data_IF_680553823795
#
_entry.id   IF_680553823795
#
_cell.length_a   1.000
_cell.length_b   1.000
_cell.length_c   1.000
_cell.angle_alpha   90.00
_cell.angle_beta   90.00
_cell.angle_gamma   90.00
#
_symmetry.space_group_name_H-M   'P 1'
#
loop_
_entity.id
_entity.type
_entity.pdbx_description
1 polymer ?
#
# COMPACT_ATOMS: atom_id res chain seq x y z
N UNK A 1 5.56 29.19 2.09
CA UNK A 1 6.56 27.89 2.29
C UNK A 1 6.59 27.68 3.56
N UNK A 2 5.50 26.47 3.93
CA UNK A 2 5.45 25.69 5.13
C UNK A 2 6.66 24.71 5.34
N UNK A 3 7.60 25.26 5.99
CA UNK A 3 8.60 23.79 6.05
C UNK A 3 8.18 23.05 6.93
N UNK A 4 8.55 22.02 6.68
CA UNK A 4 7.90 20.34 7.64
C UNK A 4 9.15 20.63 8.27
N UNK A 5 8.41 21.47 9.74
CA UNK A 5 8.85 20.72 11.09
C UNK A 5 8.80 19.59 11.46
N UNK A 6 10.27 18.83 11.26
CA UNK A 6 10.37 17.74 12.24
C UNK A 6 9.90 17.31 12.79
N UNK A 7 9.58 15.94 11.93
CA UNK A 7 10.08 14.48 12.29
C UNK A 7 10.78 14.07 12.23
N UNK A 8 12.06 14.38 11.20
CA UNK A 8 12.90 13.88 11.37
C UNK A 8 13.09 12.82 10.37
N UNK A 9 11.97 12.14 9.66
CA UNK A 9 11.91 11.21 8.51
C UNK A 9 11.87 11.18 7.53
N UNK A 10 11.29 12.62 7.05
CA UNK A 10 11.64 12.86 5.29
C UNK A 10 12.49 14.01 4.85
N UNK A 11 13.46 13.66 4.09
CA UNK A 11 14.24 15.11 3.76
C UNK A 11 13.60 15.50 2.18
N UNK A 12 12.45 15.24 1.80
CA UNK A 12 11.63 15.46 1.11
C UNK A 12 10.35 17.16 1.45
N UNK A 13 10.92 18.00 0.59
CA UNK A 13 10.04 19.22 0.59
C UNK A 13 9.01 19.35 -0.57
N UNK A 14 7.70 20.16 0.15
CA UNK A 14 6.68 20.44 -0.69
C UNK A 14 6.70 21.11 -1.96
N UNK A 15 6.75 20.86 -3.25
CA UNK A 15 7.13 21.70 -4.48
C UNK A 15 8.43 21.30 -4.84
N UNK A 16 9.45 20.20 -4.94
CA UNK A 16 10.97 19.84 -4.68
C UNK A 16 10.90 19.55 -6.34
N UNK A 17 11.74 19.28 -7.07
CA UNK A 17 11.80 18.47 -8.04
C UNK A 17 13.00 17.29 -7.76
N UNK A 18 12.67 15.97 -7.72
CA UNK A 18 13.40 14.78 -8.29
C UNK A 18 13.13 13.66 -8.90
N UNK A 19 14.61 13.14 -8.71
CA UNK A 19 14.45 11.45 -9.44
C UNK A 19 14.35 10.48 -9.15
N UNK A 20 13.13 9.57 -9.75
CA UNK A 20 13.19 8.11 -8.94
C UNK A 20 12.93 7.23 -9.60
N UNK A 21 12.98 5.74 -9.32
CA UNK A 21 13.06 4.80 -9.95
C UNK A 21 11.80 4.33 -9.57
N UNK A 22 10.60 4.27 -10.46
CA UNK A 22 9.42 4.12 -10.02
C UNK A 22 8.70 2.75 -10.20
N UNK A 23 9.84 2.13 -10.61
CA UNK A 23 9.56 0.40 -11.08
C UNK A 23 10.70 -0.23 -10.40
N UNK A 24 10.56 -1.44 -9.02
CA UNK A 24 11.69 -2.10 -8.55
C UNK A 24 12.51 -3.26 -9.49
N UNK A 25 13.78 -3.27 -9.67
CA UNK A 25 14.16 -3.80 -10.98
C UNK A 25 14.45 -3.16 -12.26
N UNK A 26 13.62 -2.05 -12.54
CA UNK A 26 13.95 -1.14 -13.79
C UNK A 26 15.07 -0.72 -13.87
N UNK A 27 15.36 -0.30 -14.63
CA UNK A 27 16.34 1.37 -14.32
C UNK A 27 15.91 2.46 -15.08
N UNK A 28 14.50 2.47 -15.25
CA UNK A 28 14.12 3.78 -15.67
C UNK A 28 14.02 5.15 -14.32
N UNK A 29 14.42 5.99 -14.73
CA UNK A 29 14.36 6.95 -14.16
C UNK A 29 13.19 8.08 -14.33
N UNK A 30 12.39 8.68 -13.82
CA UNK A 30 11.71 9.55 -13.99
C UNK A 30 11.87 10.65 -13.06
N UNK A 31 11.36 11.98 -14.10
CA UNK A 31 11.64 13.36 -12.88
C UNK A 31 10.28 13.75 -12.35
N UNK A 32 9.88 14.22 -11.19
CA UNK A 32 8.65 14.22 -10.22
C UNK A 32 9.00 15.27 -9.72
N UNK A 33 7.83 16.11 -9.20
CA UNK A 33 7.44 17.16 -8.48
C UNK A 33 6.60 16.29 -7.52
N UNK A 34 7.30 16.77 -5.93
CA UNK A 34 6.77 16.26 -4.67
C UNK A 34 5.32 17.06 -4.32
N UNK A 35 4.77 16.29 -4.15
CA UNK A 35 3.27 17.18 -3.49
C UNK A 35 2.94 16.00 -2.11
N UNK A 36 3.03 16.87 -1.27
CA UNK A 36 2.80 16.57 0.24
C UNK A 36 1.05 16.67 0.51
N UNK A 37 0.89 15.71 0.63
CA UNK A 37 -0.73 15.72 0.77
C UNK A 37 -1.05 15.25 2.51
N UNK A 38 -1.25 16.12 3.37
CA UNK A 38 -1.77 15.59 4.44
C UNK A 38 -3.09 15.74 4.61
N UNK A 39 -3.59 13.85 5.02
CA UNK A 39 -4.46 13.68 4.64
C UNK A 39 -5.47 14.29 5.95
N UNK A 40 -5.00 14.47 7.15
CA UNK A 40 -5.85 15.03 8.25
C UNK A 40 -6.53 16.25 7.73
N UNK A 41 -5.95 17.11 7.00
CA UNK A 41 -6.51 18.43 6.26
C UNK A 41 -7.63 18.17 4.95
N UNK A 42 -7.83 16.85 4.66
CA UNK A 42 -8.59 16.66 3.49
C UNK A 42 -9.94 16.10 4.36
N UNK A 43 -11.30 16.87 3.39
CA UNK A 43 -12.13 16.32 3.99
C UNK A 43 -12.53 15.11 3.65
N UNK A 44 -13.77 13.79 3.93
CA UNK A 44 -13.78 12.84 3.81
C UNK A 44 -14.02 12.88 2.01
N UNK A 45 -13.62 11.83 1.09
CA UNK A 45 -14.44 11.49 -0.11
C UNK A 45 -13.64 12.61 -0.97
N UNK A 46 -12.95 13.61 -0.54
CA UNK A 46 -12.25 15.07 -1.33
C UNK A 46 -11.60 13.66 -2.18
N UNK A 47 -11.16 13.76 -3.78
CA UNK A 47 -10.09 13.28 -4.72
C UNK A 47 -9.47 15.07 -4.83
N UNK A 48 -8.21 14.82 -4.73
CA UNK A 48 -7.20 16.00 -4.90
C UNK A 48 -6.59 15.87 -5.76
N UNK A 49 -6.37 15.00 -6.84
CA UNK A 49 -5.75 14.27 -7.75
C UNK A 49 -6.11 13.02 -8.50
N UNK A 50 -5.25 12.95 -9.39
CA UNK A 50 -6.20 11.67 -10.20
C UNK A 50 -5.74 10.42 -10.48
N UNK A 51 -5.57 9.64 -8.99
CA UNK A 51 -5.19 8.62 -8.32
C UNK A 51 -6.34 7.68 -8.54
N UNK A 52 -7.12 7.97 -7.73
CA UNK A 52 -8.37 7.76 -7.51
C UNK A 52 -8.56 7.29 -6.21
N UNK A 53 -6.99 7.83 -5.58
CA UNK A 53 -6.87 7.31 -3.97
C UNK A 53 -7.83 7.95 -3.13
N UNK A 54 -8.63 7.02 -2.14
CA UNK A 54 -9.50 7.68 -1.07
C UNK A 54 -9.17 7.47 0.68
N UNK A 55 -9.37 8.64 1.24
CA UNK A 55 -9.20 8.27 2.47
C UNK A 55 -10.71 7.46 2.91
N UNK A 56 -10.20 6.19 3.84
CA UNK A 56 -10.61 5.66 4.24
C UNK A 56 -10.86 5.47 6.05
N UNK A 57 -12.10 5.52 7.51
CA UNK A 57 -12.20 5.51 7.97
C UNK A 57 -12.94 4.48 8.99
N UNK A 58 -12.60 3.67 9.29
CA UNK A 58 -13.37 2.41 9.86
C UNK A 58 -13.60 2.40 11.63
N UNK A 59 -14.45 1.89 12.43
CA UNK A 59 -14.29 1.73 13.78
C UNK A 59 -13.95 0.27 13.99
N UNK A 60 -12.96 -0.17 14.50
CA UNK A 60 -12.11 -1.58 14.59
C UNK A 60 -11.52 -1.53 15.97
N UNK A 61 -11.84 -2.51 16.74
CA UNK A 61 -11.41 -3.00 18.04
C UNK A 61 -10.27 -3.38 18.25
N UNK A 62 -8.70 -3.43 17.76
CA UNK A 62 -8.00 -4.44 17.48
C UNK A 62 -7.68 -5.07 19.29
N UNK A 63 -8.10 -6.33 19.28
CA UNK A 63 -6.96 -6.93 20.09
C UNK A 63 -5.70 -7.00 20.72
N UNK A 64 -5.17 -6.29 21.47
CA UNK A 64 -4.04 -6.14 21.61
C UNK A 64 -3.24 -7.20 22.51
N UNK A 65 -3.69 -8.09 22.54
CA UNK A 65 -3.19 -9.66 23.25
C UNK A 65 -2.72 -10.46 21.79
N UNK A 66 -3.27 -10.17 20.63
CA UNK A 66 -3.57 -10.72 19.47
C UNK A 66 -2.62 -9.88 18.49
N UNK A 67 -2.51 -8.54 18.40
CA UNK A 67 -1.67 -7.49 17.69
C UNK A 67 -0.20 -8.15 18.19
N UNK A 68 -0.02 -8.07 19.53
CA UNK A 68 1.10 -8.70 20.14
C UNK A 68 1.74 -10.03 19.66
N UNK A 69 1.08 -10.94 19.72
CA UNK A 69 1.27 -12.29 18.83
C UNK A 69 1.82 -12.10 17.78
N UNK A 70 0.83 -11.30 17.26
CA UNK A 70 1.09 -10.95 15.74
C UNK A 70 2.46 -10.24 15.38
N UNK A 71 2.93 -9.31 16.06
CA UNK A 71 4.11 -8.34 15.66
C UNK A 71 5.70 -9.18 16.39
N UNK A 72 5.48 -10.30 17.64
CA UNK A 72 6.26 -10.82 17.94
C UNK A 72 6.64 -11.89 16.55
N UNK A 73 5.34 -12.66 16.21
CA UNK A 73 5.99 -13.43 15.31
C UNK A 73 6.49 -12.97 14.08
N UNK A 74 5.97 -11.72 13.52
CA UNK A 74 7.34 -10.83 12.14
C UNK A 74 8.81 -10.70 12.78
N UNK A 75 8.56 -10.30 13.82
CA UNK A 75 10.08 -9.50 14.34
C UNK A 75 10.41 -10.98 14.57
N UNK A 76 10.18 -11.73 15.06
CA UNK A 76 11.15 -13.53 15.42
C UNK A 76 11.76 -14.17 13.88
N UNK A 77 10.39 -14.18 12.62
CA UNK A 77 10.90 -14.11 11.72
C UNK A 77 11.88 -13.82 10.93
N UNK A 78 12.38 -14.55 9.88
CA UNK A 78 14.11 -14.10 9.38
C UNK A 78 13.70 -12.34 8.73
N UNK A 79 15.13 -11.80 8.56
CA UNK A 79 15.08 -10.48 8.47
C UNK A 79 14.61 -9.73 7.55
N UNK A 80 14.76 -10.91 6.26
CA UNK A 80 13.98 -10.56 4.53
C UNK A 80 12.41 -10.59 5.14
N UNK A 81 11.40 -11.16 5.83
CA UNK A 81 10.24 -11.41 6.09
C UNK A 81 9.79 -9.94 6.90
N UNK A 82 9.22 -9.02 6.68
CA UNK A 82 8.43 -7.98 6.95
C UNK A 82 6.80 -8.14 6.88
N UNK A 83 6.38 -9.36 6.74
CA UNK A 83 4.98 -9.29 6.43
C UNK A 83 4.73 -10.88 6.74
N UNK A 84 3.41 -11.07 6.89
CA UNK A 84 2.48 -12.36 6.99
C UNK A 84 1.36 -12.43 6.53
N UNK A 85 1.07 -13.17 5.74
CA UNK A 85 -0.15 -13.23 4.47
C UNK A 85 -1.55 -14.33 5.71
N UNK A 86 -2.31 -14.28 5.03
CA UNK A 86 -3.88 -14.38 5.44
C UNK A 86 -3.66 -16.21 5.26
N UNK A 87 -3.56 -16.97 6.10
CA UNK A 87 -4.15 -18.42 5.93
C UNK A 87 -4.53 -18.90 4.17
N UNK A 88 -5.56 -18.53 4.05
CA UNK A 88 -6.25 -18.03 2.58
C UNK A 88 -5.40 -17.49 1.09
N UNK A 89 -4.27 -17.32 1.56
CA UNK A 89 -3.65 -16.66 0.42
C UNK A 89 -3.07 -17.30 -0.62
N UNK A 90 -3.86 -17.07 -1.80
CA UNK A 90 -3.51 -17.32 -2.92
C UNK A 90 -2.92 -17.32 -4.16
N UNK A 91 -1.68 -16.88 -3.44
CA UNK A 91 -0.39 -16.64 -4.57
C UNK A 91 0.05 -17.83 -4.71
N UNK A 92 0.78 -18.39 -5.62
CA UNK A 92 1.11 -19.82 -6.07
C UNK A 92 2.81 -19.58 -5.99
N UNK A 93 3.58 -20.39 -5.37
CA UNK A 93 4.99 -20.37 -4.97
C UNK A 93 5.28 -19.30 -4.85
N UNK A 94 4.76 -18.28 -4.07
CA UNK A 94 5.71 -17.20 -3.77
C UNK A 94 6.70 -16.60 -2.72
N UNK A 95 7.07 -18.15 -2.22
CA UNK A 95 7.78 -17.87 -0.80
C UNK A 95 7.44 -17.01 -0.01
N UNK A 96 6.47 -16.39 0.41
CA UNK A 96 6.14 -15.57 1.41
C UNK A 96 5.96 -16.15 2.54
N UNK A 97 5.81 -16.09 3.87
CA UNK A 97 5.45 -16.35 5.32
C UNK A 97 4.00 -16.45 5.39
N UNK A 98 3.50 -17.37 5.19
CA UNK A 98 1.65 -17.71 5.49
C UNK A 98 1.41 -18.12 6.99
N UNK A 99 0.27 -17.14 7.91
CA UNK A 99 -0.32 -17.60 8.64
C UNK A 99 -0.58 -19.24 8.63
N UNK A 100 0.50 -19.43 9.83
CA UNK A 100 -0.32 -20.66 10.56
C UNK A 100 -0.88 -20.92 11.45
N UNK A 101 -0.58 -20.36 12.14
CA UNK A 101 -2.00 -20.45 13.64
C UNK A 101 -2.48 -19.58 14.09
N UNK A 102 -3.32 -18.81 12.59
CA UNK A 102 -4.49 -18.27 12.73
C UNK A 102 -4.70 -17.22 13.38
N UNK A 103 -3.49 -16.49 14.06
CA UNK A 103 -3.23 -15.35 15.08
C UNK A 103 -3.86 -13.94 13.65
N UNK A 104 -2.89 -14.01 12.78
CA UNK A 104 -2.74 -13.21 11.70
C UNK A 104 -4.15 -13.06 10.63
N UNK A 105 -4.46 -14.73 10.85
CA UNK A 105 -5.87 -14.52 9.67
C UNK A 105 -6.94 -13.68 10.54
N UNK A 106 -6.98 -14.39 11.70
CA UNK A 106 -7.85 -13.67 12.41
C UNK A 106 -8.60 -12.32 12.77
N UNK A 107 -6.99 -11.97 13.06
CA UNK A 107 -6.86 -10.32 13.17
C UNK A 107 -7.49 -9.54 11.82
N UNK A 108 -7.01 -10.14 10.70
CA UNK A 108 -7.16 -9.71 9.19
C UNK A 108 -8.41 -9.92 9.16
N UNK A 109 -9.52 -10.80 9.54
CA UNK A 109 -10.74 -11.14 9.36
C UNK A 109 -11.84 -10.16 10.23
N UNK A 110 -10.95 -9.77 11.70
CA UNK A 110 -11.45 -8.86 11.89
C UNK A 110 -12.00 -7.32 11.44
N UNK A 111 -10.82 -6.67 10.97
CA UNK A 111 -10.49 -5.48 10.62
C UNK A 111 -11.04 -5.93 8.65
N UNK A 112 -11.53 -6.90 7.94
CA UNK A 112 -12.21 -6.98 7.04
C UNK A 112 -13.35 -6.73 7.38
N UNK A 113 -14.37 -7.40 8.35
CA UNK A 113 -15.77 -7.68 8.39
C UNK A 113 -16.20 -6.10 9.15
N UNK A 114 -14.83 -4.90 9.59
CA UNK A 114 -15.00 -3.99 10.10
C UNK A 114 -15.14 -2.91 8.82
N UNK A 115 -14.45 -3.33 7.84
CA UNK A 115 -14.92 -3.10 6.53
C UNK A 115 -15.73 -3.21 5.52
N UNK A 116 -16.60 -3.54 6.39
CA UNK A 116 -17.84 -3.85 5.21
C UNK A 116 -17.88 -4.99 3.92
N UNK A 117 -16.11 -5.58 4.32
CA UNK A 117 -15.54 -6.46 3.20
C UNK A 117 -16.18 -7.92 3.39
N UNK A 118 -16.83 -8.80 2.22
CA UNK A 118 -17.12 -10.20 2.25
C UNK A 118 -15.62 -10.77 2.41
N UNK A 119 -15.84 -12.06 2.96
CA UNK A 119 -14.66 -12.93 2.34
C UNK A 119 -14.56 -13.11 0.94
N UNK A 120 -13.15 -13.13 0.07
CA UNK A 120 -12.92 -13.40 -0.77
C UNK A 120 -12.31 -15.07 -1.12
N UNK A 121 -12.90 -15.70 -2.14
CA UNK A 121 -11.46 -17.00 -2.49
C UNK A 121 -10.75 -16.81 -3.38
N UNK A 122 -9.71 -16.66 -2.36
CA UNK A 122 -7.84 -16.35 -2.98
C UNK A 122 -7.81 -15.08 -2.39
N UNK A 123 -7.28 -14.68 -0.85
CA UNK A 123 -6.83 -13.66 -0.24
C UNK A 123 -5.55 -12.97 -0.48
N UNK A 124 -5.35 -11.74 -0.50
CA UNK A 124 -3.70 -10.96 -0.41
C UNK A 124 -4.06 -9.92 0.15
N UNK A 125 -4.54 -10.38 1.67
CA UNK A 125 -4.83 -10.09 2.87
C UNK A 125 -3.38 -10.24 3.75
N UNK A 126 -2.71 -9.08 4.42
CA UNK A 126 -1.57 -9.45 4.75
C UNK A 126 -1.25 -8.63 6.11
N UNK A 127 -0.43 -8.89 7.21
CA UNK A 127 0.14 -7.79 8.47
C UNK A 127 1.37 -7.58 8.11
N UNK A 128 1.91 -6.14 7.97
CA UNK A 128 2.98 -5.78 7.37
C UNK A 128 3.95 -5.12 8.64
N UNK A 129 5.10 -5.61 9.22
CA UNK A 129 5.90 -4.81 10.36
C UNK A 129 6.90 -4.28 9.94
N UNK A 130 7.58 -3.06 10.22
CA UNK A 130 8.49 -2.64 8.95
C UNK A 130 10.14 -2.91 10.15
N UNK A 131 11.05 -3.74 9.92
CA UNK A 131 11.95 -4.11 10.68
C UNK A 131 13.28 -3.37 10.46
N UNK A 132 12.98 -2.13 9.15
CA UNK A 132 14.33 -1.48 9.10
C UNK A 132 13.47 0.00 8.98
N UNK A 133 14.17 0.65 9.22
CA UNK A 133 13.68 2.82 8.52
C UNK A 133 13.78 2.66 6.81
N UNK A 134 13.04 2.60 6.21
CA UNK A 134 13.03 3.27 4.72
C UNK A 134 12.37 4.23 4.74
N UNK A 135 13.07 5.72 4.48
CA UNK A 135 12.43 6.84 3.92
C UNK A 135 12.74 7.13 2.50
N UNK A 136 13.90 6.50 1.69
CA UNK A 136 14.08 6.51 0.23
C UNK A 136 13.14 5.94 -0.40
N UNK A 137 12.66 6.92 -1.56
CA UNK A 137 11.62 6.31 -2.31
C UNK A 137 12.01 5.71 -3.47
N UNK A 138 12.87 4.10 -3.08
CA UNK A 138 13.35 3.32 -3.84
C UNK A 138 12.68 2.08 -3.75
N UNK A 139 11.35 1.71 -2.87
CA UNK A 139 10.37 0.41 -3.07
C UNK A 139 9.44 0.68 -3.47
N UNK A 140 9.54 1.65 -4.55
CA UNK A 140 8.08 2.07 -5.49
C UNK A 140 7.86 0.54 -6.74
N UNK A 141 6.53 -0.20 -6.40
CA UNK A 141 6.01 -0.87 -7.10
C UNK A 141 4.63 -1.08 -7.60
N UNK A 142 4.54 -1.81 -8.26
CA UNK A 142 2.74 -2.12 -8.44
C UNK A 142 2.38 -3.85 -8.01
N UNK A 143 1.36 -3.77 -7.83
CA UNK A 143 1.09 -4.95 -7.42
C UNK A 143 0.44 -6.03 -8.68
N UNK A 144 0.97 -6.54 -8.39
CA UNK A 144 0.53 -8.08 -9.76
C UNK A 144 0.56 -9.55 -8.86
N UNK A 145 0.11 -10.15 -9.03
CA UNK A 145 -0.96 -11.29 -8.28
C UNK A 145 -0.85 -12.67 -9.62
N UNK A 146 -0.11 -13.92 -9.50
CA UNK A 146 -0.39 -14.80 -9.72
C UNK A 146 -1.08 -15.93 -8.94
N UNK A 147 -2.13 -16.14 -9.41
CA UNK A 147 -3.41 -16.62 -8.38
C UNK A 147 -4.25 -17.58 -9.38
N UNK A 148 -5.01 -19.14 -8.40
CA UNK A 148 -5.24 -19.95 -9.26
C UNK A 148 -7.16 -19.73 -8.40
N UNK A 149 -8.07 -18.83 -9.15
CA UNK A 149 -8.36 -19.08 -10.31
C UNK A 149 -7.66 -17.83 -10.88
N UNK A 150 -7.34 -17.04 -11.94
CA UNK A 150 -6.39 -16.12 -12.55
C UNK A 150 -7.39 -14.68 -11.88
N UNK A 151 -6.51 -14.02 -11.18
CA UNK A 151 -6.75 -12.79 -11.03
C UNK A 151 -6.15 -11.38 -11.97
N UNK A 152 -6.77 -11.30 -13.08
CA UNK A 152 -6.10 -10.16 -13.71
C UNK A 152 -6.78 -9.26 -14.57
N UNK A 153 -6.27 -8.30 -14.89
CA UNK A 153 -6.58 -6.81 -14.68
C UNK A 153 -8.38 -6.29 -16.05
N UNK A 154 -7.78 -7.35 -17.14
CA UNK A 154 -8.87 -7.39 -17.93
C UNK A 154 -10.05 -8.06 -17.06
N UNK A 155 -10.36 -8.83 -16.02
CA UNK A 155 -11.79 -9.51 -16.01
C UNK A 155 -12.30 -8.75 -14.38
N UNK A 156 -11.29 -7.80 -14.17
CA UNK A 156 -12.13 -7.30 -12.44
C UNK A 156 -11.25 -6.27 -11.89
N UNK A 157 -11.12 -5.42 -10.97
CA UNK A 157 -10.40 -4.51 -10.22
C UNK A 157 -10.05 -5.02 -9.12
N UNK A 158 -8.39 -5.23 -8.80
CA UNK A 158 -8.14 -5.59 -7.22
C UNK A 158 -8.32 -4.11 -5.97
N UNK A 159 -8.87 -3.91 -5.55
CA UNK A 159 -8.80 -2.86 -4.65
C UNK A 159 -8.17 -3.05 -3.27
N UNK A 160 -7.25 -2.53 -2.81
CA UNK A 160 -6.69 -2.49 -1.62
C UNK A 160 -7.14 -1.58 -0.56
N UNK A 161 -6.81 -1.82 0.94
CA UNK A 161 -7.16 -0.89 1.82
C UNK A 161 -5.51 -1.03 2.71
N UNK A 162 -5.31 -0.26 2.97
CA UNK A 162 -4.04 0.15 4.23
C UNK A 162 -4.60 0.76 4.98
N UNK A 163 -4.52 -0.06 6.27
CA UNK A 163 -4.86 0.66 7.16
C UNK A 163 -3.53 0.73 8.21
N UNK A 164 -3.22 2.29 8.63
CA UNK A 164 -2.34 2.11 9.95
C UNK A 164 -2.63 1.60 11.14
N UNK A 165 -2.20 0.58 11.93
CA UNK A 165 -2.65 -0.04 13.34
C UNK A 165 -1.59 0.42 14.42
N UNK A 166 -0.60 1.14 13.74
CA UNK A 166 0.30 1.75 14.50
C UNK A 166 0.42 2.94 15.43
N UNK A 167 1.12 3.14 16.31
CA UNK A 167 1.87 4.73 17.29
C UNK A 167 1.97 5.74 16.78
N UNK A 168 2.46 5.46 15.40
CA UNK A 168 2.95 6.62 14.19
C UNK A 168 1.94 7.15 12.87
N UNK A 169 2.56 7.78 12.79
CA UNK A 169 1.63 8.19 11.62
C UNK A 169 2.43 7.54 10.76
N UNK A 170 1.87 6.58 9.33
CA UNK A 170 2.56 6.28 8.22
C UNK A 170 2.32 6.56 6.64
N UNK A 171 3.26 6.58 6.29
CA UNK A 171 3.11 7.66 4.63
C UNK A 171 3.44 6.35 3.53
N UNK A 172 2.35 6.90 2.61
CA UNK A 172 2.38 6.23 1.33
C UNK A 172 2.90 7.42 0.11
N UNK A 173 3.58 6.97 -0.72
CA UNK A 173 3.91 7.75 -2.04
C UNK A 173 3.06 7.18 -3.24
N UNK A 174 3.10 8.06 -3.96
CA UNK A 174 2.14 7.92 -5.15
C UNK A 174 2.27 8.47 -6.16
N UNK A 175 2.69 8.01 -7.65
CA UNK A 175 2.21 8.50 -8.37
C UNK A 175 1.26 8.79 -9.17
N UNK A 176 0.81 10.27 -9.23
CA UNK A 176 -0.40 11.23 -9.53
C UNK A 176 -0.24 10.46 -11.35
N UNK A 177 -0.92 9.03 -11.11
CA UNK A 177 -1.39 8.34 -12.60
C UNK A 177 -2.96 8.72 -13.02
N UNK A 178 -3.21 9.01 -13.98
CA UNK A 178 -4.49 8.26 -14.55
C UNK A 178 -5.04 7.03 -14.81
N UNK A 179 -5.88 6.56 -13.91
CA UNK A 179 -5.94 4.68 -13.79
C UNK A 179 -6.49 4.33 -15.16
N UNK A 180 -7.75 5.41 -15.39
CA UNK A 180 -7.78 4.34 -16.75
C UNK A 180 -6.90 4.23 -17.90
N UNK A 181 -6.54 5.44 -18.25
CA UNK A 181 -4.66 5.09 -18.80
C UNK A 181 -3.93 3.69 -18.48
N UNK A 182 -3.43 3.65 -17.26
CA UNK A 182 -2.86 2.59 -17.02
C UNK A 182 -3.46 1.69 -16.86
N UNK A 183 -5.04 1.15 -17.31
CA UNK A 183 -4.98 -0.08 -17.26
C UNK A 183 -5.66 -0.14 -19.01
N UNK A 184 -5.77 0.70 -19.24
CA UNK A 184 -5.96 0.86 -21.20
C UNK A 184 -4.57 0.23 -21.67
N UNK A 185 -3.48 0.96 -21.25
CA UNK A 185 -2.30 0.40 -21.72
C UNK A 185 -1.39 -1.09 -21.12
N UNK A 186 -1.81 -1.17 -19.82
CA UNK A 186 -0.51 -2.28 -19.18
C UNK A 186 -1.43 -3.17 -19.18
N UNK A 187 -1.17 -4.68 -19.48
CA UNK A 187 -1.77 -6.20 -19.80
C UNK A 187 -1.18 -6.86 -18.51
N UNK A 188 -1.53 -8.00 -18.25
CA UNK A 188 -1.16 -9.51 -17.46
C UNK A 188 -0.61 -10.15 -18.70
N UNK A 189 0.36 -11.34 -18.20
CA UNK A 189 1.55 -10.64 -17.49
C UNK A 189 2.03 -9.76 -17.42
N UNK A 190 2.83 -9.07 -16.26
CA UNK A 190 3.60 -8.02 -16.17
C UNK A 190 4.35 -7.53 -17.67
N UNK A 191 4.78 -6.43 -17.61
CA UNK A 191 5.91 -6.10 -18.59
C UNK A 191 6.73 -4.75 -17.88
N UNK A 192 7.72 -4.53 -17.95
CA UNK A 192 8.22 -3.79 -17.62
C UNK A 192 8.30 -2.30 -18.71
N UNK A 193 8.44 -3.51 -19.99
CA UNK A 193 8.32 -2.63 -21.34
C UNK A 193 6.89 -1.72 -21.49
N UNK A 194 5.85 -2.06 -21.23
CA UNK A 194 5.12 -1.36 -21.38
C UNK A 194 4.98 -0.44 -20.28
N UNK A 195 4.90 -0.47 -19.00
CA UNK A 195 4.81 0.73 -18.48
C UNK A 195 6.40 1.80 -18.51
N UNK A 196 7.45 1.17 -18.98
CA UNK A 196 8.34 2.10 -19.29
C UNK A 196 8.17 3.34 -20.16
N UNK A 197 7.54 2.17 -21.38
CA UNK A 197 7.02 3.50 -22.32
C UNK A 197 5.61 4.41 -22.09
N UNK A 198 4.65 3.67 -21.33
CA UNK A 198 3.85 4.61 -20.84
C UNK A 198 4.39 5.95 -19.50
N UNK A 199 5.38 5.58 -18.37
CA UNK A 199 5.91 6.35 -18.08
C UNK A 199 6.94 7.52 -18.88
N UNK A 200 7.22 6.86 -19.68
CA UNK A 200 8.34 8.13 -20.41
C UNK A 200 7.42 9.28 -21.26
N UNK A 201 6.19 8.33 -21.63
CA UNK A 201 5.42 9.41 -22.20
C UNK A 201 4.65 10.79 -21.36
N UNK A 202 4.87 10.41 -20.37
CA UNK A 202 4.01 11.20 -19.33
C UNK A 202 4.35 13.13 -19.36
N UNK A 203 6.08 12.68 -19.19
CA UNK A 203 6.62 13.43 -18.95
C UNK A 203 7.10 14.19 -17.46
N UNK A 204 7.13 15.11 -16.81
CA UNK A 204 7.33 15.52 -15.35
C UNK A 204 5.95 15.03 -14.79
N UNK A 205 5.63 14.38 -13.86
CA UNK A 205 4.56 13.50 -12.94
C UNK A 205 4.61 14.78 -11.77
N UNK A 206 3.58 14.57 -11.08
CA UNK A 206 3.19 14.73 -9.50
C UNK A 206 3.43 13.22 -8.72
N UNK A 207 4.30 13.12 -7.73
CA UNK A 207 4.42 12.27 -6.67
C UNK A 207 3.51 12.97 -5.71
N UNK A 208 2.51 11.85 -4.99
CA UNK A 208 1.85 12.55 -3.87
C UNK A 208 2.12 11.75 -2.67
N UNK A 209 2.39 12.47 -1.54
CA UNK A 209 2.61 11.74 -0.61
C UNK A 209 1.73 11.54 0.54
N UNK A 210 1.17 10.98 0.86
CA UNK A 210 -0.51 10.84 1.83
C UNK A 210 0.55 10.08 3.33
N UNK A 211 -0.53 11.14 4.33
CA UNK A 211 0.17 10.60 5.59
C UNK A 211 -1.37 9.77 6.27
N UNK A 212 -1.18 9.08 6.67
CA UNK A 212 -2.14 8.37 7.41
C UNK A 212 -2.12 8.35 9.27
N UNK A 213 -2.87 8.71 9.85
CA UNK A 213 -3.10 8.79 11.41
C UNK A 213 -2.47 7.43 11.72
N UNK A 214 -1.84 7.86 13.77
CA UNK A 214 -1.45 6.65 14.10
C UNK A 214 -3.19 6.68 14.43
N UNK A 215 -3.10 4.78 14.91
CA UNK A 215 -4.19 4.32 15.83
C UNK A 215 -4.36 4.93 17.24
N UNK A 216 -5.77 5.34 17.35
CA UNK A 216 -6.09 5.59 18.36
C UNK A 216 -7.69 5.18 19.10
N UNK A 217 -7.12 4.63 19.66
CA UNK A 217 -8.87 3.50 20.41
C UNK A 217 -9.44 2.87 20.00
N UNK A 218 -10.06 2.76 18.78
CA UNK A 218 -10.99 1.93 18.30
C UNK A 218 -10.86 2.48 16.79
N UNK A 219 -10.22 3.40 15.73
CA UNK A 219 -10.21 4.06 15.51
C UNK A 219 -9.07 4.10 14.15
N UNK A 220 -9.73 3.06 12.71
CA UNK A 220 -8.30 3.01 12.13
C UNK A 220 -8.58 3.92 10.91
N UNK A 221 -7.51 4.22 10.38
CA UNK A 221 -7.33 5.14 9.28
C UNK A 221 -6.66 4.39 7.95
N UNK A 222 -6.88 4.73 6.81
CA UNK A 222 -6.04 3.93 5.51
C UNK A 222 -6.54 4.58 4.05
N UNK A 223 -5.74 3.97 3.39
CA UNK A 223 -5.88 4.75 2.02
C UNK A 223 -6.40 3.22 1.22
N UNK A 224 -7.37 3.98 0.18
CA UNK A 224 -8.20 2.73 -0.67
C UNK A 224 -8.36 3.38 -2.02
N UNK A 225 -7.33 2.39 -2.46
CA UNK A 225 -7.03 2.18 -4.10
C UNK A 225 -6.85 1.09 -5.31
N UNK A 226 -7.11 0.75 -6.35
CA UNK A 226 -6.97 0.23 -7.40
C UNK A 226 -5.25 -0.37 -7.61
N UNK A 227 -4.98 -1.71 -7.03
CA UNK A 227 -3.92 -2.07 -7.12
C UNK A 227 -3.11 -2.61 -8.60
N UNK A 228 -4.00 -2.39 -9.51
CA UNK A 228 -3.32 -2.46 -10.77
C UNK A 228 -3.07 -1.27 -11.38
N UNK A 229 -3.64 0.33 -11.30
CA UNK A 229 -3.38 1.32 -11.62
C UNK A 229 -2.27 2.01 -10.65
N UNK A 230 -2.08 1.69 -10.06
CA UNK A 230 -1.56 2.54 -8.61
C UNK A 230 0.10 2.10 -8.61
N UNK A 231 1.03 2.48 -8.90
CA UNK A 231 2.37 2.86 -8.66
C UNK A 231 2.54 3.65 -7.12
N UNK A 232 3.06 2.98 -6.01
CA UNK A 232 3.40 2.96 -4.72
C UNK A 232 4.76 2.31 -4.30
N UNK A 233 4.85 3.56 -3.18
CA UNK A 233 5.94 3.06 -2.32
C UNK A 233 5.39 3.53 -0.83
N UNK A 234 5.70 2.28 -0.02
CA UNK A 234 5.28 2.72 1.40
C UNK A 234 6.43 3.44 1.97
N UNK A 235 6.53 4.06 3.15
CA UNK A 235 8.37 4.22 3.85
C UNK A 235 8.17 4.66 5.07
N UNK A 236 8.98 4.22 6.18
CA UNK A 236 8.47 4.55 7.20
C UNK A 236 9.25 4.52 8.69
N UNK A 237 9.43 4.46 9.97
CA UNK A 237 10.39 3.83 10.72
C UNK A 237 9.92 1.98 11.16
N UNK A 238 11.06 2.19 11.38
CA UNK A 238 11.22 0.70 12.37
C UNK A 238 9.85 0.73 13.26
N UNK A 239 9.38 -0.83 13.23
CA UNK A 239 8.27 -1.19 14.33
C UNK A 239 6.51 -0.51 13.67
N UNK A 240 6.83 0.27 12.53
CA UNK A 240 5.30 0.81 11.65
C UNK A 240 5.21 -0.49 11.21
N UNK A 241 3.45 -0.72 11.75
CA UNK A 241 2.93 -2.00 11.53
C UNK A 241 1.16 -1.43 10.80
N UNK A 242 0.95 -2.25 9.75
CA UNK A 242 -0.22 -1.77 8.78
C UNK A 242 -0.93 -3.40 8.51
N UNK A 243 -2.11 -3.33 8.21
CA UNK A 243 -2.70 -4.08 7.69
C UNK A 243 -3.13 -3.56 6.36
N UNK A 244 -2.95 -4.77 5.59
CA UNK A 244 -2.89 -4.60 3.72
C UNK A 244 -4.32 -5.38 3.60
N UNK A 245 -5.66 -4.75 3.20
CA UNK A 245 -6.35 -6.00 2.56
C UNK A 245 -6.64 -5.33 1.20
N UNK A 246 -7.37 -6.71 0.57
CA UNK A 246 -7.12 -6.36 -1.09
C UNK A 246 -9.02 -7.03 -1.15
N UNK A 247 -9.47 -6.41 -2.16
CA UNK A 247 -10.93 -7.35 -2.58
C UNK A 247 -10.70 -7.45 -3.94
N UNK A 248 -11.24 -8.07 -4.83
CA UNK A 248 -11.33 -8.71 -5.97
C UNK A 248 -12.95 -8.24 -6.27
N UNK A 249 -12.93 -7.75 -7.44
CA UNK A 249 -14.52 -7.52 -8.37
C UNK A 249 -14.19 -7.85 -10.28
N UNK A 250 -15.32 -8.37 -10.33
CA UNK A 250 -15.27 -8.95 -11.50
C UNK A 250 -16.45 -7.68 -12.31
N UNK A 251 -15.76 -7.48 -13.43
CA UNK A 251 -15.88 -6.48 -14.59
C UNK A 251 -17.62 -7.13 -15.17
#
# INVERSE_FOLDING_TARGET
MDAVKNNGFLNLVNGETITICPLQGSQLKITVNVNIVYINKLHENQIVDLTGIQRIKINCQIDNSLLSNVTNEIKNAHDEFEEIWHKDYGEIDSGNLIDLDGDVSRLLDQVRLSSDWDNDSVRFDKILLRKQDSFDLSQFHTDHFNSYPPKIRKHGDLERIIFNIGKNPRFIAVLNLNPSAVLERIHDPFSFEEYNDFLNEQGVMDLIIYETPSFSGALLHGLKFNAYSTIHSGFGAKDDIAIVLSKWTLK
#
